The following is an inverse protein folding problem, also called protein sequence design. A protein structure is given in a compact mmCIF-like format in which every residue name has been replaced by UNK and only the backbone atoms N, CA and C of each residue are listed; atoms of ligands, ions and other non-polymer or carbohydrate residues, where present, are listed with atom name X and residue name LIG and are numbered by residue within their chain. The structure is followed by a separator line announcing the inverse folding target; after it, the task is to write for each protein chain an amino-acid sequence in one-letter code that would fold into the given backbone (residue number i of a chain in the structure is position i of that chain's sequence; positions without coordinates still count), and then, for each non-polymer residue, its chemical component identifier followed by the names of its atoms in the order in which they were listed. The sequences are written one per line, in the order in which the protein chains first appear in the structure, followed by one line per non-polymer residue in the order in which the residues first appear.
data_IF_786212351396
#
_entry.id   IF_786212351396
#
_cell.length_a   1.000
_cell.length_b   1.000
_cell.length_c   1.000
_cell.angle_alpha   90.00
_cell.angle_beta   90.00
_cell.angle_gamma   90.00
#
_symmetry.space_group_name_H-M   'P 1'
#
loop_
_entity.id
_entity.type
_entity.pdbx_description
1 polymer ?
#
# COMPACT_ATOMS: atom_id res chain seq x y z
N UNK A 1 -27.68 -24.95 47.79
CA UNK A 1 -26.97 -24.40 46.93
C UNK A 1 -27.43 -25.36 45.91
N UNK A 2 -28.12 -24.96 44.81
CA UNK A 2 -29.34 -25.60 43.97
C UNK A 2 -28.83 -25.27 42.61
N UNK A 3 -28.10 -25.81 42.01
CA UNK A 3 -27.83 -25.64 40.68
C UNK A 3 -29.14 -25.81 39.75
N UNK A 4 -29.28 -24.35 38.95
CA UNK A 4 -31.12 -23.90 38.27
C UNK A 4 -30.39 -24.61 36.95
N UNK A 5 -30.40 -26.16 36.33
CA UNK A 5 -30.51 -26.30 34.94
C UNK A 5 -31.60 -25.59 34.19
N UNK A 6 -31.25 -24.46 33.08
CA UNK A 6 -32.22 -24.44 32.42
C UNK A 6 -32.99 -25.33 31.88
N UNK A 7 -34.08 -25.38 32.09
CA UNK A 7 -35.09 -25.91 31.34
C UNK A 7 -35.68 -25.36 30.06
N UNK A 8 -34.85 -25.31 28.85
CA UNK A 8 -35.49 -25.16 27.43
C UNK A 8 -35.73 -26.23 26.69
N UNK A 9 -36.66 -26.95 27.15
CA UNK A 9 -37.21 -27.96 26.40
C UNK A 9 -37.75 -27.67 24.85
N UNK A 10 -36.89 -27.94 24.43
CA UNK A 10 -37.43 -28.64 22.61
C UNK A 10 -38.55 -27.98 22.37
N UNK A 11 -38.92 -26.80 21.84
CA UNK A 11 -40.26 -26.26 20.72
C UNK A 11 -39.83 -26.85 19.37
N UNK A 12 -39.66 -28.16 19.18
CA UNK A 12 -39.24 -28.46 18.03
C UNK A 12 -39.77 -29.91 17.73
N UNK A 13 -40.72 -30.02 17.34
CA UNK A 13 -41.05 -31.34 17.01
C UNK A 13 -42.66 -31.00 16.18
N UNK A 14 -43.79 -30.29 16.67
CA UNK A 14 -45.00 -29.94 16.14
C UNK A 14 -44.78 -29.42 15.19
N UNK A 15 -43.99 -28.54 14.60
CA UNK A 15 -44.02 -28.16 13.41
C UNK A 15 -43.82 -29.24 11.96
N UNK A 16 -42.72 -29.54 12.43
CA UNK A 16 -41.90 -30.35 11.64
C UNK A 16 -42.53 -31.72 11.10
N UNK A 17 -43.59 -32.41 12.34
CA UNK A 17 -44.31 -33.17 12.32
C UNK A 17 -45.72 -33.19 11.58
N UNK A 18 -46.73 -31.76 11.73
CA UNK A 18 -47.10 -30.77 11.07
C UNK A 18 -46.85 -31.07 9.60
N UNK A 19 -45.37 -30.58 8.73
CA UNK A 19 -45.01 -30.43 7.61
C UNK A 19 -45.00 -31.89 7.00
N UNK A 20 -44.68 -32.95 7.82
CA UNK A 20 -44.58 -34.52 7.39
C UNK A 20 -45.87 -34.89 7.20
N UNK A 21 -46.83 -34.49 7.94
CA UNK A 21 -48.27 -35.10 7.96
C UNK A 21 -48.86 -34.31 6.68
N UNK A 22 -48.93 -33.57 6.78
CA UNK A 22 -49.09 -32.35 4.93
C UNK A 22 -48.60 -33.30 4.14
N UNK A 23 -47.59 -33.36 4.27
CA UNK A 23 -46.74 -34.28 3.13
C UNK A 23 -47.04 -35.57 2.84
N UNK A 24 -47.28 -36.16 3.77
CA UNK A 24 -47.79 -37.51 3.85
C UNK A 24 -49.35 -37.64 3.71
N UNK A 25 -50.48 -37.03 4.12
CA UNK A 25 -51.69 -36.72 3.80
C UNK A 25 -51.68 -36.45 2.62
N UNK A 26 -51.07 -35.40 1.23
CA UNK A 26 -51.17 -35.40 0.50
C UNK A 26 -50.81 -35.89 -0.27
N UNK A 27 -50.42 -37.09 -0.19
CA UNK A 27 -49.52 -37.85 -1.37
C UNK A 27 -50.71 -39.32 -1.23
N UNK A 28 -51.62 -39.56 -0.32
CA UNK A 28 -53.07 -40.63 -0.34
C UNK A 28 -54.32 -40.00 -0.93
N UNK A 29 -54.50 -39.14 -1.76
CA UNK A 29 -55.85 -38.81 -2.36
C UNK A 29 -55.13 -38.52 -3.90
N UNK A 30 -56.00 -39.15 -5.10
CA UNK A 30 -55.63 -39.16 -6.36
C UNK A 30 -54.43 -39.33 -6.56
N UNK A 31 -54.05 -40.66 -7.13
CA UNK A 31 -53.13 -41.04 -8.49
C UNK A 31 -53.96 -40.59 -9.66
N UNK A 32 -53.58 -39.17 -10.09
CA UNK A 32 -53.63 -38.87 -11.44
C UNK A 32 -52.11 -38.03 -11.84
N UNK A 33 -51.44 -38.26 -12.37
CA UNK A 33 -50.45 -37.40 -12.48
C UNK A 33 -50.39 -36.21 -13.45
N UNK A 34 -51.29 -34.55 -12.94
CA UNK A 34 -51.37 -33.55 -13.24
C UNK A 34 -50.08 -32.84 -13.92
N UNK A 35 -49.34 -33.39 -14.23
CA UNK A 35 -48.22 -32.27 -15.12
C UNK A 35 -48.02 -32.50 -16.73
N UNK A 36 -49.18 -32.46 -17.43
CA UNK A 36 -48.79 -32.13 -18.92
C UNK A 36 -48.45 -30.68 -19.07
N UNK A 37 -46.97 -30.56 -18.86
CA UNK A 37 -46.58 -28.85 -19.35
C UNK A 37 -46.94 -29.15 -21.22
N UNK A 38 -46.94 -28.31 -21.81
CA UNK A 38 -47.07 -27.93 -22.46
C UNK A 38 -45.74 -27.22 -23.79
N UNK A 39 -45.80 -28.24 -24.23
CA UNK A 39 -44.40 -28.17 -25.16
C UNK A 39 -43.25 -26.75 -25.00
N UNK A 40 -44.45 -25.67 -25.14
CA UNK A 40 -43.96 -23.98 -24.94
C UNK A 40 -43.53 -23.97 -23.33
N UNK A 41 -44.16 -24.74 -22.33
CA UNK A 41 -43.66 -24.46 -21.23
C UNK A 41 -42.55 -25.15 -20.61
N UNK A 42 -42.31 -26.15 -21.12
CA UNK A 42 -40.63 -27.01 -21.41
C UNK A 42 -39.96 -26.35 -21.71
N UNK A 43 -39.56 -25.84 -22.81
CA UNK A 43 -38.84 -24.77 -23.48
C UNK A 43 -38.93 -23.32 -22.34
N UNK A 44 -39.53 -22.62 -21.95
CA UNK A 44 -39.58 -21.80 -21.24
C UNK A 44 -38.87 -22.22 -19.69
N UNK A 45 -39.23 -23.65 -19.28
CA UNK A 45 -38.02 -24.33 -18.22
C UNK A 45 -36.62 -24.07 -18.44
N UNK A 46 -36.04 -24.78 -20.08
CA UNK A 46 -34.78 -24.82 -20.15
C UNK A 46 -33.90 -23.77 -20.15
N UNK A 47 -34.78 -22.80 -20.84
CA UNK A 47 -34.30 -21.58 -21.00
C UNK A 47 -34.22 -20.45 -19.67
N UNK A 48 -35.24 -20.99 -19.10
CA UNK A 48 -35.12 -20.24 -17.58
C UNK A 48 -33.84 -21.06 -16.39
N UNK A 49 -33.59 -22.31 -16.86
CA UNK A 49 -32.54 -22.64 -16.27
C UNK A 49 -31.13 -22.39 -16.95
N UNK A 50 -31.20 -22.34 -17.99
CA UNK A 50 -30.24 -22.08 -18.45
C UNK A 50 -29.65 -20.42 -18.45
N UNK A 51 -30.61 -19.37 -18.49
CA UNK A 51 -30.84 -17.73 -17.79
C UNK A 51 -29.46 -18.15 -16.34
N UNK A 52 -30.24 -19.19 -15.70
CA UNK A 52 -29.92 -19.11 -14.26
C UNK A 52 -28.52 -19.36 -13.86
N UNK A 53 -28.66 -20.35 -15.16
CA UNK A 53 -26.81 -21.03 -14.82
C UNK A 53 -25.63 -19.98 -15.43
N UNK A 54 -26.13 -19.33 -16.72
CA UNK A 54 -25.18 -17.93 -17.05
C UNK A 54 -25.07 -16.92 -16.07
N UNK A 55 -26.25 -16.30 -15.36
CA UNK A 55 -25.97 -15.64 -14.50
C UNK A 55 -25.46 -16.41 -13.46
N UNK A 56 -25.43 -17.19 -13.03
CA UNK A 56 -24.32 -17.70 -11.82
C UNK A 56 -22.86 -17.94 -11.98
N UNK A 57 -22.43 -18.17 -13.54
CA UNK A 57 -21.41 -17.95 -13.97
C UNK A 57 -20.74 -16.77 -14.10
N UNK A 58 -21.63 -15.66 -14.60
CA UNK A 58 -20.67 -14.44 -14.59
C UNK A 58 -20.65 -14.12 -13.34
N UNK A 59 -21.84 -13.92 -12.20
CA UNK A 59 -21.56 -13.43 -11.15
C UNK A 59 -20.37 -14.01 -10.28
N UNK A 60 -19.90 -15.63 -10.40
CA UNK A 60 -19.06 -15.77 -10.05
C UNK A 60 -17.32 -15.66 -10.40
N UNK A 61 -17.48 -15.31 -11.96
CA UNK A 61 -16.23 -14.67 -12.84
C UNK A 61 -16.25 -13.54 -12.09
N UNK A 62 -17.21 -12.44 -12.24
CA UNK A 62 -17.40 -11.21 -11.74
C UNK A 62 -16.83 -11.06 -10.12
N UNK A 63 -17.12 -11.73 -9.48
CA UNK A 63 -16.77 -11.63 -7.98
C UNK A 63 -15.27 -12.30 -7.80
N UNK A 64 -14.99 -13.33 -8.44
CA UNK A 64 -12.78 -13.08 -8.47
C UNK A 64 -12.18 -12.17 -8.60
N UNK A 65 -12.70 -11.84 -9.84
CA UNK A 65 -12.29 -10.49 -10.32
C UNK A 65 -12.21 -9.60 -9.14
N UNK A 66 -13.50 -9.10 -8.51
CA UNK A 66 -13.36 -8.07 -7.92
C UNK A 66 -12.77 -8.19 -6.61
N UNK A 67 -12.58 -9.13 -5.97
CA UNK A 67 -12.07 -9.82 -5.41
C UNK A 67 -10.36 -9.77 -5.13
N UNK A 68 -9.88 -10.06 -5.98
CA UNK A 68 -8.59 -9.66 -6.58
C UNK A 68 -8.08 -7.91 -6.86
N UNK A 69 -9.14 -7.15 -7.47
CA UNK A 69 -8.99 -5.78 -7.36
C UNK A 69 -8.84 -4.99 -5.99
N UNK A 70 -9.64 -5.44 -5.25
CA UNK A 70 -10.16 -5.44 -3.96
C UNK A 70 -8.85 -5.62 -2.91
N UNK A 71 -7.97 -6.21 -3.10
CA UNK A 71 -6.98 -6.83 -2.69
C UNK A 71 -5.62 -6.68 -2.76
N UNK A 72 -5.57 -5.70 -3.93
CA UNK A 72 -4.51 -4.64 -4.54
C UNK A 72 -4.69 -3.63 -4.05
N UNK A 73 -6.04 -3.38 -3.93
CA UNK A 73 -6.60 -1.72 -3.88
C UNK A 73 -6.19 -1.69 -2.06
N UNK A 74 -6.52 -2.56 -1.41
CA UNK A 74 -6.30 -2.67 -0.09
C UNK A 74 -4.95 -2.37 0.56
N UNK A 75 -4.10 -3.47 -0.36
CA UNK A 75 -2.45 -3.67 -0.47
C UNK A 75 -2.11 -2.14 -0.31
N UNK A 76 -2.51 -1.72 -1.53
CA UNK A 76 -2.12 0.02 -1.96
C UNK A 76 -2.28 1.23 -1.01
N UNK A 77 -3.91 1.22 -0.69
CA UNK A 77 -4.36 1.66 0.58
C UNK A 77 -3.18 1.78 1.68
N UNK A 78 -3.27 0.57 2.48
CA UNK A 78 -2.48 0.57 3.10
C UNK A 78 -0.74 1.06 3.38
N UNK A 79 -0.27 0.72 2.14
CA UNK A 79 1.19 1.16 1.81
C UNK A 79 0.85 2.91 2.10
N UNK A 80 0.18 3.54 1.36
CA UNK A 80 0.07 4.74 1.08
C UNK A 80 -0.45 5.46 2.43
N UNK A 81 -1.27 4.96 4.11
CA UNK A 81 -1.87 5.55 4.89
C UNK A 81 -0.83 4.91 5.95
N UNK A 82 -0.16 3.90 6.16
CA UNK A 82 0.30 3.56 6.95
C UNK A 82 1.89 3.39 6.73
N UNK A 83 2.68 3.49 5.84
CA UNK A 83 3.69 3.66 5.23
C UNK A 83 4.32 5.32 5.00
N UNK A 84 3.55 5.43 3.75
CA UNK A 84 4.28 7.14 2.86
C UNK A 84 3.48 8.13 3.94
N UNK A 85 2.44 7.91 3.95
CA UNK A 85 1.58 9.52 4.58
C UNK A 85 2.08 9.56 5.93
N UNK A 86 2.66 9.04 6.69
CA UNK A 86 3.46 9.44 7.95
C UNK A 86 4.35 9.62 8.65
N UNK A 87 5.47 9.25 6.81
CA UNK A 87 6.45 9.51 6.98
C UNK A 87 7.07 10.82 6.38
N UNK A 88 5.85 11.53 5.27
CA UNK A 88 6.02 13.03 4.39
C UNK A 88 6.00 14.16 5.23
N UNK A 89 5.67 13.69 6.34
CA UNK A 89 6.13 15.03 7.87
C UNK A 89 7.57 14.61 7.82
N UNK A 90 8.78 13.74 8.20
CA UNK A 90 9.46 13.27 8.22
C UNK A 90 10.44 13.87 7.31
N UNK A 91 10.48 12.94 6.30
CA UNK A 91 10.82 13.84 4.72
C UNK A 91 10.48 15.04 4.66
N UNK A 92 9.70 15.92 4.73
CA UNK A 92 10.20 17.51 4.91
C UNK A 92 10.89 18.06 6.33
N UNK A 93 10.97 17.55 6.98
CA UNK A 93 11.65 17.83 8.24
C UNK A 93 13.16 17.75 8.14
N UNK A 94 13.63 16.28 7.20
CA UNK A 94 14.75 15.74 7.42
C UNK A 94 15.58 17.01 6.04
N UNK A 95 14.54 16.97 4.64
CA UNK A 95 15.56 17.97 3.83
C UNK A 95 15.42 19.29 4.38
N UNK A 96 14.60 20.20 5.28
CA UNK A 96 14.80 20.97 5.89
C UNK A 96 16.20 21.43 6.55
N UNK A 97 16.26 20.29 7.08
CA UNK A 97 17.28 20.20 8.17
C UNK A 97 18.79 19.95 7.25
N UNK A 98 18.83 19.11 6.81
CA UNK A 98 19.98 19.04 5.71
C UNK A 98 20.55 20.08 4.98
N UNK A 99 19.87 21.37 4.77
CA UNK A 99 19.09 22.17 3.82
C UNK A 99 20.22 23.09 4.38
N UNK A 100 19.59 23.51 5.81
CA UNK A 100 20.67 24.16 6.66
C UNK A 100 21.96 23.71 7.16
N UNK A 101 22.05 22.66 7.56
CA UNK A 101 23.19 22.65 7.76
C UNK A 101 24.44 21.74 6.94
N UNK A 102 23.74 21.75 5.53
CA UNK A 102 24.81 21.82 4.49
C UNK A 102 25.29 23.38 3.82
N UNK A 103 24.45 24.37 4.01
CA UNK A 103 24.63 26.07 4.39
C UNK A 103 25.48 25.96 5.11
N UNK A 104 25.32 25.51 6.36
CA UNK A 104 25.72 26.07 7.74
C UNK A 104 27.53 25.69 7.13
N UNK A 105 28.04 24.29 7.19
CA UNK A 105 29.09 23.48 6.81
C UNK A 105 29.70 24.21 5.66
N UNK A 106 29.20 24.69 4.83
CA UNK A 106 29.51 25.88 3.86
C UNK A 106 30.12 27.04 4.36
N UNK A 107 29.43 27.68 5.20
CA UNK A 107 30.12 28.82 5.93
C UNK A 107 31.42 28.81 6.93
N UNK A 108 31.50 27.01 7.66
CA UNK A 108 32.68 27.00 8.16
C UNK A 108 33.69 26.67 7.16
N UNK A 109 33.82 26.02 6.07
CA UNK A 109 34.37 25.59 5.14
C UNK A 109 34.70 26.68 3.87
N UNK A 110 34.91 27.83 4.38
CA UNK A 110 34.75 29.46 3.87
C UNK A 110 35.86 29.20 2.78
N UNK A 111 36.48 29.67 1.02
CA UNK A 111 37.34 29.76 0.86
C UNK A 111 38.13 30.80 1.66
N UNK A 112 39.83 30.16 1.91
CA UNK A 112 40.59 30.86 2.65
C UNK A 112 40.83 30.54 4.12
N UNK A 113 40.29 29.46 4.51
CA UNK A 113 40.48 28.38 5.88
C UNK A 113 41.30 27.42 4.84
N UNK A 114 41.78 27.33 4.40
CA UNK A 114 43.01 26.01 3.21
C UNK A 114 43.43 25.43 3.93
N UNK A 115 43.90 25.09 5.11
CA UNK A 115 44.33 24.40 5.73
C UNK A 115 43.48 23.07 5.97
N UNK A 116 42.74 23.19 6.48
CA UNK A 116 41.90 21.49 7.02
C UNK A 116 41.29 21.02 6.32
N UNK A 117 41.78 19.81 5.37
CA UNK A 117 41.17 18.82 4.71
C UNK A 117 40.92 18.07 5.43
N UNK A 118 41.23 17.57 5.92
CA UNK A 118 40.42 16.59 7.57
C UNK A 118 39.26 17.55 8.11
N UNK A 119 38.54 18.72 8.06
CA UNK A 119 37.52 19.22 8.61
C UNK A 119 36.87 19.23 7.41
N UNK A 120 36.99 19.27 6.11
CA UNK A 120 35.87 19.06 4.65
C UNK A 120 35.44 17.24 4.73
N UNK A 121 36.73 16.82 4.92
CA UNK A 121 36.22 15.49 4.94
C UNK A 121 35.62 14.81 5.95
N UNK A 122 35.53 15.39 7.62
CA UNK A 122 34.89 15.18 8.64
C UNK A 122 33.52 15.69 8.39
N UNK A 123 33.40 16.89 7.85
CA UNK A 123 31.91 16.99 7.37
C UNK A 123 30.98 16.65 6.34
N UNK A 124 31.81 15.99 5.16
CA UNK A 124 31.68 14.97 4.85
C UNK A 124 30.73 13.69 5.27
N UNK A 125 31.61 13.03 5.77
CA UNK A 125 31.76 11.84 6.67
C UNK A 125 29.93 12.33 7.29
N UNK A 126 29.79 13.29 7.96
CA UNK A 126 28.42 13.55 9.44
C UNK A 126 27.45 13.50 8.48
N UNK A 127 27.33 14.68 7.21
CA UNK A 127 26.29 14.97 6.51
C UNK A 127 25.94 13.40 5.43
N UNK A 128 27.07 12.33 5.50
CA UNK A 128 26.59 10.90 4.77
C UNK A 128 26.18 9.99 5.81
N UNK A 129 26.44 10.09 7.51
CA UNK A 129 25.99 9.68 8.19
C UNK A 129 24.41 10.24 8.44
N UNK A 130 23.96 11.21 8.50
CA UNK A 130 23.19 11.85 9.08
C UNK A 130 21.93 11.59 7.99
N UNK A 131 22.46 11.12 6.13
CA UNK A 131 21.11 10.76 5.12
C UNK A 131 21.04 9.10 5.80
N UNK A 132 22.39 8.58 5.82
CA UNK A 132 22.30 7.09 5.76
C UNK A 132 20.91 6.77 7.36
N UNK A 133 21.42 7.75 8.31
CA UNK A 133 20.99 7.52 9.33
C UNK A 133 19.11 7.44 9.36
N UNK A 134 18.86 8.55 8.67
CA UNK A 134 17.19 8.81 8.36
C UNK A 134 16.43 7.92 7.43
N UNK A 135 17.13 7.76 6.23
CA UNK A 135 17.01 6.83 5.06
C UNK A 135 17.57 5.53 5.50
N UNK A 136 18.18 4.81 6.37
CA UNK A 136 17.97 3.53 6.79
C UNK A 136 16.88 2.74 6.93
N UNK A 137 16.15 3.77 8.04
CA UNK A 137 15.12 3.75 8.61
C UNK A 137 13.30 3.96 7.45
N UNK A 138 13.84 4.79 6.74
CA UNK A 138 12.47 4.79 5.34
C UNK A 138 12.53 3.48 4.62
N UNK A 139 14.05 3.19 4.71
CA UNK A 139 14.26 2.06 3.39
C UNK A 139 13.47 0.78 4.26
N UNK A 140 14.13 0.46 5.41
CA UNK A 140 13.75 -0.71 6.46
C UNK A 140 12.02 -0.90 6.18
N UNK A 141 11.16 0.24 6.52
CA UNK A 141 9.83 0.40 6.18
C UNK A 141 9.37 0.30 5.45
N UNK A 142 9.81 1.10 4.11
CA UNK A 142 9.62 0.74 2.38
C UNK A 142 9.89 -1.20 1.90
N UNK A 143 11.04 -1.67 2.81
CA UNK A 143 11.02 -2.93 2.32
C UNK A 143 10.43 -3.75 2.95
N UNK A 144 9.77 -3.56 4.20
CA UNK A 144 8.94 -4.55 4.38
C UNK A 144 7.86 -4.69 3.31
N UNK A 145 7.37 -3.86 2.49
CA UNK A 145 6.54 -3.62 1.57
C UNK A 145 7.02 -4.04 0.14
N UNK A 146 7.60 -3.54 -0.45
CA UNK A 146 8.73 -3.97 -1.72
C UNK A 146 9.69 -3.09 -1.44
N UNK A 147 10.62 -4.76 -2.19
CA UNK A 147 11.97 -4.90 -1.90
C UNK A 147 12.41 -3.74 -3.00
N UNK A 148 12.04 -4.38 -4.41
CA UNK A 148 12.49 -3.23 -5.41
C UNK A 148 11.84 -1.43 -5.23
N UNK A 149 10.61 -1.40 -4.82
CA UNK A 149 11.01 0.16 -4.25
C UNK A 149 12.28 0.26 -3.38
N UNK A 150 12.25 0.00 -2.32
CA UNK A 150 13.33 -0.19 -1.25
C UNK A 150 14.54 -0.13 -2.02
N UNK A 151 15.31 -0.21 -3.27
CA UNK A 151 16.57 -0.55 -4.30
C UNK A 151 16.39 0.91 -4.55
N UNK A 152 15.32 1.19 -5.48
CA UNK A 152 15.14 2.39 -6.23
C UNK A 152 15.32 3.60 -4.68
N UNK A 153 14.93 3.25 -3.85
CA UNK A 153 15.10 4.20 -2.89
C UNK A 153 16.19 4.93 -2.75
N UNK A 154 17.25 3.47 -2.21
CA UNK A 154 18.67 3.25 -2.09
C UNK A 154 19.37 4.09 -2.83
N UNK A 155 19.24 3.68 -4.69
CA UNK A 155 20.27 4.29 -5.48
C UNK A 155 19.93 5.90 -5.11
N UNK A 156 18.34 6.62 -5.07
CA UNK A 156 18.52 8.33 -4.96
C UNK A 156 19.16 8.66 -3.58
N UNK A 157 19.22 7.85 -2.73
CA UNK A 157 19.83 8.22 -1.52
C UNK A 157 21.52 8.52 -1.86
N UNK A 158 22.36 6.82 -2.79
CA UNK A 158 23.52 7.40 -2.61
C UNK A 158 23.64 8.45 -3.92
N UNK A 159 22.83 8.97 -4.49
CA UNK A 159 23.32 10.51 -5.41
C UNK A 159 22.99 11.19 -4.61
N UNK A 160 21.91 11.58 -3.76
CA UNK A 160 22.04 12.32 -2.72
C UNK A 160 23.27 12.93 -1.53
N UNK A 161 24.17 11.39 -1.32
CA UNK A 161 25.05 11.71 -0.80
C UNK A 161 26.45 12.37 -1.38
N UNK A 162 26.12 11.57 -3.19
CA UNK A 162 27.41 12.66 -3.89
C UNK A 162 27.05 13.72 -4.07
N UNK A 163 25.51 14.24 -4.12
CA UNK A 163 25.66 15.49 -4.76
C UNK A 163 25.82 16.29 -3.27
N UNK A 164 25.77 16.47 -2.08
CA UNK A 164 26.46 16.90 -1.32
C UNK A 164 27.49 16.80 -0.97
N UNK A 165 27.97 15.66 -0.93
CA UNK A 165 30.09 15.31 -0.71
C UNK A 165 30.30 16.40 -2.02
N UNK A 166 29.82 16.41 -3.24
CA UNK A 166 30.34 17.41 -4.18
C UNK A 166 29.98 18.70 -4.15
N UNK A 167 29.20 19.02 -3.78
CA UNK A 167 28.69 20.27 -3.30
C UNK A 167 29.92 21.51 -2.12
N UNK A 168 29.92 20.27 -1.44
CA UNK A 168 31.08 21.05 -0.11
C UNK A 168 32.30 20.75 -0.95
N UNK A 169 32.79 19.74 -1.65
CA UNK A 169 34.03 19.66 -2.49
C UNK A 169 34.20 20.70 -3.21
N UNK A 170 33.47 21.28 -4.41
CA UNK A 170 33.50 21.97 -5.12
C UNK A 170 33.71 23.39 -4.62
N UNK A 171 32.83 23.74 -3.29
CA UNK A 171 32.53 24.78 -2.55
C UNK A 171 33.76 25.32 -1.81
N UNK A 172 34.39 24.06 -1.01
CA UNK A 172 36.39 23.96 -0.35
C UNK A 172 37.04 24.53 -1.49
N UNK A 173 37.11 23.66 -2.65
CA UNK A 173 38.41 23.85 -3.67
C UNK A 173 38.00 25.25 -4.36
N UNK A 174 36.42 25.87 -4.04
CA UNK A 174 36.51 27.24 -5.17
C UNK A 174 36.48 26.99 -6.94
N UNK A 175 35.88 25.39 -6.67
CA UNK A 175 35.63 25.14 -8.43
C UNK A 175 34.15 25.74 -8.45
N UNK A 176 33.24 25.79 -7.86
CA UNK A 176 31.89 26.50 -7.85
C UNK A 176 31.34 27.10 -6.92
N UNK A 177 30.82 28.02 -7.08
CA UNK A 177 30.09 28.60 -5.51
C UNK A 177 28.82 29.11 -5.65
N UNK A 178 28.00 27.59 -5.64
CA UNK A 178 26.77 27.61 -5.42
C UNK A 178 25.51 28.51 -4.97
N UNK A 179 25.02 28.98 -5.48
CA UNK A 179 23.95 30.25 -4.08
C UNK A 179 23.22 29.21 -3.41
N UNK A 180 23.05 30.21 -2.49
CA UNK A 180 21.77 29.43 -1.64
C UNK A 180 20.81 29.07 -2.06
N UNK A 181 19.87 29.32 -3.00
CA UNK A 181 18.67 28.84 -3.97
C UNK A 181 19.25 27.99 -4.71
N UNK A 182 20.41 27.53 -5.44
CA UNK A 182 20.59 26.23 -5.75
C UNK A 182 21.19 25.33 -5.07
N UNK A 183 21.71 25.39 -4.03
CA UNK A 183 21.92 24.25 -3.14
C UNK A 183 20.53 23.58 -2.90
N UNK A 184 19.79 24.13 -2.25
CA UNK A 184 18.67 24.43 -1.96
C UNK A 184 17.46 23.35 -3.35
N UNK A 185 17.38 24.20 -4.40
CA UNK A 185 16.88 23.74 -5.59
C UNK A 185 17.31 21.70 -5.73
N UNK A 186 18.81 21.23 -5.71
CA UNK A 186 19.18 20.53 -6.03
C UNK A 186 18.51 19.74 -4.77
N UNK A 187 19.12 20.25 -3.51
CA UNK A 187 18.18 18.91 -2.39
C UNK A 187 16.89 18.45 -2.57
N UNK A 188 16.19 20.05 -2.64
CA UNK A 188 14.69 19.97 -3.27
C UNK A 188 14.03 18.67 -4.58
N UNK A 189 15.11 18.66 -5.26
CA UNK A 189 14.81 18.26 -6.58
C UNK A 189 15.46 16.09 -5.72
N UNK A 190 15.95 16.12 -5.48
CA UNK A 190 16.06 14.51 -4.30
C UNK A 190 15.04 14.44 -3.42
N UNK A 191 14.20 15.36 -3.13
CA UNK A 191 13.40 15.19 -2.43
C UNK A 191 11.80 14.83 -3.30
N UNK A 192 12.10 15.73 -4.18
CA UNK A 192 10.98 15.16 -5.02
C UNK A 192 11.30 14.05 -5.68
N UNK A 193 12.11 13.22 -5.96
CA UNK A 193 12.66 12.22 -6.23
C UNK A 193 12.01 10.90 -5.49
N UNK A 194 12.72 11.14 -4.61
CA UNK A 194 11.80 10.16 -3.31
C UNK A 194 10.65 10.22 -3.15
N UNK A 195 9.59 11.58 -3.15
CA UNK A 195 8.24 11.40 -2.77
C UNK A 195 7.98 10.82 -3.84
N UNK A 196 8.57 10.71 -4.98
CA UNK A 196 7.62 10.64 -6.47
C UNK A 196 8.21 9.25 -6.27
N UNK A 197 9.13 8.60 -6.09
CA UNK A 197 9.03 7.04 -5.94
C UNK A 197 7.91 6.51 -4.80
N UNK A 198 7.82 6.72 -3.87
CA UNK A 198 7.03 6.33 -2.91
C UNK A 198 5.72 6.41 -3.43
N UNK A 199 5.50 7.73 -3.99
CA UNK A 199 4.00 7.57 -4.70
C UNK A 199 3.62 6.92 -6.16
N UNK A 200 4.51 6.69 -7.02
CA UNK A 200 4.69 5.91 -7.51
C UNK A 200 4.20 4.39 -8.18
N UNK A 201 4.12 3.70 -7.03
CA UNK A 201 3.70 2.37 -6.75
C UNK A 201 2.48 2.01 -6.43
N UNK A 202 1.85 3.50 -6.30
CA UNK A 202 0.62 3.97 -5.82
C UNK A 202 -0.33 3.81 -7.36
N UNK A 203 0.25 3.91 -8.62
CA UNK A 203 -0.26 4.71 -9.55
C UNK A 203 0.42 3.25 -10.68
N UNK A 204 1.71 2.46 -10.78
CA UNK A 204 2.07 1.91 -11.74
C UNK A 204 1.16 0.30 -11.90
N UNK A 205 0.36 -0.12 -10.66
CA UNK A 205 -0.77 -0.82 -10.67
C UNK A 205 -2.08 -0.73 -11.13
N UNK A 206 -2.35 0.27 -11.99
CA UNK A 206 -3.90 0.57 -12.50
C UNK A 206 -3.49 0.73 -14.38
#
# INVERSE_FOLDING_TARGET
MLVTIDTTTAYSNDTIINLLNQIVANTVEHKDSYYYLSFNEVITLLLAILSVAIAIYQFNKQMRKNREEQKVANKKNWFLSVIVLPQIEDVNAFYKKIIEDVLSDMLILQPGNSGNIILLSEKQAERKEQINAFFDHLQSLVRSFDISLSRRIADEVEKLEDEVTTMLGDFYFNIDNPTRHEIRRRLLLSKKNVISLLYQKTQDDD
#
